data_IF_880275577523
#
_entry.id   IF_880275577523
#
_cell.length_a   1.000
_cell.length_b   1.000
_cell.length_c   1.000
_cell.angle_alpha   90.00
_cell.angle_beta   90.00
_cell.angle_gamma   90.00
#
_symmetry.space_group_name_H-M   'P 1'
#
loop_
_entity.id
_entity.type
_entity.pdbx_description
1 polymer ?
#
# COMPACT_ATOMS: atom_id res chain seq x y z
N UNK A 1 -17.82 -1.55 10.03
CA UNK A 1 -17.77 -1.29 8.53
C UNK A 1 -16.30 -2.13 8.17
N UNK A 2 -16.11 -2.76 6.94
CA UNK A 2 -14.63 -3.61 6.64
C UNK A 2 -14.19 -2.68 5.98
N UNK A 3 -13.08 -2.73 6.62
CA UNK A 3 -11.89 -1.66 5.61
C UNK A 3 -10.38 -2.84 5.35
N UNK A 4 -9.47 -1.85 4.78
CA UNK A 4 -8.60 -2.92 3.91
C UNK A 4 -7.39 -1.74 3.52
N UNK A 5 -6.16 -2.06 4.36
CA UNK A 5 -5.27 -1.46 3.92
C UNK A 5 -4.29 -2.21 3.14
N UNK A 6 -3.81 -1.50 1.54
CA UNK A 6 -2.95 -2.04 0.85
C UNK A 6 -1.20 -1.37 0.75
N UNK A 7 -0.70 -2.35 1.11
CA UNK A 7 0.94 -2.02 0.85
C UNK A 7 1.24 -2.17 -0.61
N UNK A 8 2.18 -1.42 -1.03
CA UNK A 8 2.54 -1.32 -2.28
C UNK A 8 4.22 -1.92 -2.42
N UNK A 9 4.76 -2.95 -3.24
CA UNK A 9 5.45 -3.57 -3.45
C UNK A 9 7.19 -2.41 -3.24
N UNK A 10 8.41 -3.01 -3.99
CA UNK A 10 9.35 -2.10 -3.66
C UNK A 10 9.76 -1.86 -4.99
N UNK A 11 9.70 -0.77 -5.77
CA UNK A 11 10.11 0.08 -7.06
C UNK A 11 12.10 -0.17 -6.71
N UNK A 12 12.41 0.10 -8.06
CA UNK A 12 13.67 0.75 -8.47
C UNK A 12 14.11 2.15 -8.07
N UNK A 13 14.99 2.48 -7.69
CA UNK A 13 15.13 3.79 -7.53
C UNK A 13 14.93 4.54 -8.95
N UNK A 14 15.21 4.28 -9.74
CA UNK A 14 15.14 4.70 -11.23
C UNK A 14 13.55 4.93 -11.55
N UNK A 15 12.92 3.85 -11.00
CA UNK A 15 11.37 4.32 -11.20
C UNK A 15 10.82 5.24 -10.48
N UNK A 16 10.87 5.04 -8.93
CA UNK A 16 10.28 5.59 -7.90
C UNK A 16 10.18 7.33 -8.42
N UNK A 17 11.47 7.35 -8.73
CA UNK A 17 12.28 9.08 -9.33
C UNK A 17 11.53 9.43 -10.55
N UNK A 18 10.83 8.42 -11.54
CA UNK A 18 10.18 8.94 -13.04
C UNK A 18 9.16 9.74 -13.05
N UNK A 19 9.38 10.72 -13.69
CA UNK A 19 8.09 11.94 -13.36
C UNK A 19 6.77 11.49 -14.15
N UNK A 20 7.53 10.65 -15.06
CA UNK A 20 6.03 9.71 -16.10
C UNK A 20 5.68 8.95 -15.77
N UNK A 21 5.48 8.13 -14.17
CA UNK A 21 5.22 7.20 -13.69
C UNK A 21 4.39 7.42 -12.37
N UNK A 22 3.21 6.66 -12.28
CA UNK A 22 2.52 7.10 -11.02
C UNK A 22 2.54 6.49 -9.67
N UNK A 23 2.77 7.00 -8.62
CA UNK A 23 3.35 6.83 -7.76
C UNK A 23 2.91 5.14 -7.12
N UNK A 24 4.00 4.79 -6.37
CA UNK A 24 3.96 3.21 -5.74
C UNK A 24 2.24 2.92 -5.77
N UNK A 25 1.91 3.39 -4.77
CA UNK A 25 0.44 3.40 -4.62
C UNK A 25 -0.80 3.47 -5.36
N UNK A 26 -0.70 3.98 -6.59
CA UNK A 26 -1.41 4.22 -7.34
C UNK A 26 -0.69 3.25 -8.62
N UNK A 27 0.06 2.59 -8.42
CA UNK A 27 0.60 1.72 -9.39
C UNK A 27 0.06 0.01 -9.52
N UNK A 28 0.50 -0.26 -10.64
CA UNK A 28 -0.29 -2.09 -10.52
C UNK A 28 -1.62 -2.24 -10.62
N UNK A 29 -1.76 -2.70 -9.52
CA UNK A 29 -3.64 -3.61 -9.62
C UNK A 29 -3.65 -3.03 -8.48
N UNK A 30 -2.89 -2.02 -7.85
CA UNK A 30 -3.50 -1.35 -6.89
C UNK A 30 -4.73 -0.14 -6.73
N UNK A 31 -5.18 0.31 -7.98
CA UNK A 31 -6.11 0.96 -8.03
C UNK A 31 -7.55 0.89 -8.26
N UNK A 32 -6.88 -0.51 -9.40
CA UNK A 32 -8.48 -1.76 -9.72
C UNK A 32 -8.64 -2.50 -8.39
N UNK A 33 -8.51 -3.18 -7.34
CA UNK A 33 -8.52 -3.74 -6.17
C UNK A 33 -9.04 -2.66 -5.38
N UNK A 34 -8.75 -1.50 -5.32
CA UNK A 34 -9.44 -0.47 -4.12
C UNK A 34 -10.68 -0.45 -5.07
N UNK A 35 -10.86 -0.04 -5.96
CA UNK A 35 -12.37 0.09 -6.60
C UNK A 35 -12.83 -1.00 -6.33
N UNK A 36 -12.30 -2.19 -6.49
CA UNK A 36 -13.39 -3.49 -6.68
C UNK A 36 -13.89 -3.82 -5.04
N UNK A 37 -12.89 -3.24 -4.11
CA UNK A 37 -13.11 -3.08 -2.56
C UNK A 37 -14.57 -2.29 -2.12
N UNK A 38 -13.91 -1.18 -2.93
CA UNK A 38 -15.27 -0.17 -2.68
C UNK A 38 -16.82 -0.31 -2.84
N UNK A 39 -16.67 -1.03 -4.20
CA UNK A 39 -17.39 -1.49 -5.12
C UNK A 39 -18.69 -2.71 -3.57
N UNK A 40 -17.85 -3.50 -2.97
CA UNK A 40 -18.33 -4.34 -2.34
C UNK A 40 -18.33 -3.88 -0.89
N UNK A 41 -18.26 -2.48 -0.34
CA UNK A 41 -18.68 -2.02 0.74
C UNK A 41 -17.57 -1.90 1.36
N UNK A 42 -16.66 -2.16 0.85
CA UNK A 42 -15.25 -2.22 1.69
C UNK A 42 -14.23 -0.56 1.44
N UNK A 43 -13.97 0.22 2.31
CA UNK A 43 -12.99 1.01 2.28
C UNK A 43 -11.63 0.72 2.39
N UNK A 44 -10.82 1.20 1.43
CA UNK A 44 -9.55 0.66 1.22
C UNK A 44 -8.65 1.76 0.92
N UNK A 45 -7.28 1.36 1.63
CA UNK A 45 -6.51 2.86 1.54
C UNK A 45 -4.95 2.43 0.96
N UNK A 46 -4.61 2.56 -0.08
CA UNK A 46 -3.54 2.57 -0.27
C UNK A 46 -2.62 3.46 0.02
N UNK A 47 -1.49 3.45 0.99
CA UNK A 47 -0.80 4.56 1.77
C UNK A 47 0.91 4.43 0.73
N UNK A 48 1.13 5.99 0.60
CA UNK A 48 2.26 5.68 -0.10
C UNK A 48 3.38 5.56 0.52
N UNK A 49 4.33 4.60 0.88
CA UNK A 49 5.65 4.38 2.22
C UNK A 49 6.85 5.27 1.63
N UNK A 50 6.92 5.18 2.51
CA UNK A 50 8.89 6.38 2.61
C UNK A 50 9.76 5.11 1.70
N UNK A 51 10.36 6.11 0.91
CA UNK A 51 11.45 5.32 0.20
C UNK A 51 11.15 3.54 -0.20
N UNK A 52 10.62 3.73 -1.30
CA UNK A 52 10.07 2.25 -0.79
C UNK A 52 11.44 1.52 -2.10
N UNK A 53 12.32 2.09 -2.75
CA UNK A 53 13.16 1.72 -3.22
C UNK A 53 14.42 1.38 -2.04
N UNK A 54 14.51 1.60 -0.97
CA UNK A 54 15.48 0.95 0.25
C UNK A 54 14.26 1.42 1.38
N UNK A 55 13.22 -0.31 0.92
CA UNK A 55 12.59 -0.22 2.58
C UNK A 55 13.48 -0.37 3.76
N UNK A 56 12.50 0.72 4.46
CA UNK A 56 13.10 0.84 5.80
C UNK A 56 12.07 0.24 7.25
N UNK A 57 12.39 -0.92 7.53
CA UNK A 57 10.93 -1.69 8.47
C UNK A 57 10.34 -0.45 9.22
N UNK A 58 11.14 0.18 9.89
CA UNK A 58 10.86 0.80 11.08
C UNK A 58 10.48 2.00 10.37
N UNK A 59 10.31 2.89 9.16
CA UNK A 59 9.39 3.86 8.65
C UNK A 59 8.31 3.44 8.33
N UNK A 60 8.34 2.26 7.51
CA UNK A 60 7.31 1.50 6.98
C UNK A 60 6.37 1.24 8.11
N UNK A 61 6.24 0.74 9.44
CA UNK A 61 5.72 0.26 10.83
C UNK A 61 5.49 1.41 11.38
N UNK A 62 5.70 2.77 10.97
CA UNK A 62 5.58 4.48 11.33
C UNK A 62 3.78 4.47 10.52
N UNK A 63 4.38 4.13 9.67
CA UNK A 63 2.75 4.21 8.76
C UNK A 63 2.13 3.46 8.73
N UNK A 64 2.09 2.15 8.67
CA UNK A 64 0.98 1.26 9.57
C UNK A 64 0.36 1.32 10.79
N UNK A 65 1.16 2.20 11.72
CA UNK A 65 0.52 1.90 12.90
C UNK A 65 -0.36 3.63 13.04
N UNK A 66 -0.28 3.96 11.91
CA UNK A 66 -1.19 5.35 11.69
C UNK A 66 -2.42 4.68 11.46
N UNK A 67 -2.88 3.49 10.94
CA UNK A 67 -4.61 3.06 10.79
C UNK A 67 -4.74 2.41 11.89
N UNK A 68 -5.95 2.18 11.62
CA UNK A 68 -7.17 1.95 13.10
C UNK A 68 -7.14 0.20 12.64
N UNK A 69 -6.23 -0.39 13.22
CA UNK A 69 -5.64 -1.96 13.04
C UNK A 69 -6.90 -2.68 14.12
N UNK A 70 -8.02 -3.30 13.45
CA UNK A 70 -9.00 -4.39 14.28
C UNK A 70 -9.04 -5.58 13.25
N UNK A 71 -10.32 -6.44 14.26
CA UNK A 71 -10.55 -7.51 13.19
C UNK A 71 -11.35 -7.81 12.18
N UNK A 72 -11.93 -6.53 12.11
CA UNK A 72 -12.72 -6.19 10.38
C UNK A 72 -11.18 -5.56 9.43
N UNK A 73 -10.18 -5.49 9.81
CA UNK A 73 -9.10 -5.21 8.94
C UNK A 73 -8.76 -5.90 7.74
N UNK A 74 -8.63 -5.89 6.49
CA UNK A 74 -8.43 -6.70 5.80
C UNK A 74 -7.02 -6.16 5.26
N UNK A 75 -5.73 -6.90 5.18
CA UNK A 75 -4.25 -6.61 5.04
C UNK A 75 -3.14 -6.89 3.66
N UNK A 76 -3.75 -6.53 2.75
CA UNK A 76 -2.88 -6.48 1.48
C UNK A 76 -1.85 -6.18 1.22
N UNK A 77 -0.98 -7.04 0.83
CA UNK A 77 0.40 -6.82 0.63
C UNK A 77 1.17 -7.12 -0.91
N UNK A 78 1.75 -6.26 -1.45
CA UNK A 78 1.84 -6.54 -2.82
C UNK A 78 3.28 -6.70 -3.18
N UNK A 79 4.19 -7.98 -3.16
CA UNK A 79 5.78 -8.29 -3.30
C UNK A 79 6.27 -7.92 -1.69
N UNK A 80 6.88 -6.68 -1.66
CA UNK A 80 7.63 -6.16 -0.84
C UNK A 80 6.95 -5.88 0.49
N UNK A 81 5.59 -5.28 0.01
CA UNK A 81 4.46 -4.73 1.14
C UNK A 81 3.79 -6.22 1.31
N UNK A 82 3.85 -7.38 0.61
CA UNK A 82 3.23 -8.93 1.63
C UNK A 82 4.57 -9.06 2.46
N UNK A 83 5.85 -8.93 2.17
CA UNK A 83 6.64 -9.54 3.11
C UNK A 83 6.51 -8.87 4.38
N UNK A 84 6.33 -7.28 4.46
CA UNK A 84 6.38 -6.51 5.46
C UNK A 84 4.71 -6.78 6.30
N UNK A 85 3.83 -6.90 6.06
CA UNK A 85 2.81 -7.48 6.95
C UNK A 85 2.58 -9.12 7.05
#
# INVERSE_FOLDING_TARGET
MKTAIIFHGKPSKEEYFNPNRDSQSNSHWLPWIQEQLLLKGILAQTPELPAPYEPVYEDWKEVFEKFDINEDTILIGHSCGGGFL
#
